data_IF_478007424122
#
_entry.id   IF_478007424122
#
_cell.length_a   1.000
_cell.length_b   1.000
_cell.length_c   1.000
_cell.angle_alpha   90.00
_cell.angle_beta   90.00
_cell.angle_gamma   90.00
#
_symmetry.space_group_name_H-M   'P 1'
#
loop_
_entity.id
_entity.type
_entity.pdbx_description
1 polymer ?
#
# COMPACT_ATOMS: atom_id res chain seq x y z
N UNK A 1 -16.39 -28.01 -8.38
CA UNK A 1 -15.75 -27.86 -7.09
C UNK A 1 -14.78 -26.63 -6.96
N UNK A 2 -15.20 -25.58 -7.21
CA UNK A 2 -14.36 -23.78 -6.80
C UNK A 2 -13.14 -24.34 -6.34
N UNK A 3 -12.04 -23.98 -6.83
CA UNK A 3 -10.67 -23.91 -6.01
C UNK A 3 -10.54 -22.90 -5.24
N UNK A 4 -10.62 -23.41 -4.42
CA UNK A 4 -10.22 -22.31 -3.06
C UNK A 4 -8.98 -21.02 -3.16
N UNK A 5 -9.55 -19.94 -3.25
CA UNK A 5 -8.13 -18.86 -3.69
C UNK A 5 -7.16 -19.55 -2.62
N UNK A 6 -5.67 -19.25 -3.24
CA UNK A 6 -4.70 -19.32 -2.53
C UNK A 6 -4.46 -18.69 -1.05
N UNK A 7 -3.88 -18.75 0.06
CA UNK A 7 -4.11 -18.39 0.99
C UNK A 7 -3.44 -16.67 1.03
N UNK A 8 -2.38 -16.77 -0.14
CA UNK A 8 -2.20 -15.24 -0.42
C UNK A 8 -2.95 -14.33 -0.71
N UNK A 9 -4.60 -14.68 -1.55
CA UNK A 9 -5.52 -14.15 -1.95
C UNK A 9 -6.26 -13.72 -0.54
N UNK A 10 -6.36 -15.06 0.43
CA UNK A 10 -7.15 -14.82 1.73
C UNK A 10 -6.63 -13.84 2.97
N UNK A 11 -5.21 -13.68 2.57
CA UNK A 11 -4.67 -13.30 3.32
C UNK A 11 -3.89 -11.22 2.65
N UNK A 12 -5.20 -11.01 2.08
CA UNK A 12 -4.45 -9.76 1.85
C UNK A 12 -3.28 -9.03 0.48
N UNK A 13 -2.80 -9.74 -0.26
CA UNK A 13 -1.52 -9.86 -1.31
C UNK A 13 -2.84 -9.04 -2.55
N UNK A 14 -3.90 -8.45 -2.42
CA UNK A 14 -5.20 -7.50 -3.16
C UNK A 14 -4.80 -5.88 -2.80
N UNK A 15 -3.75 -5.17 -3.12
CA UNK A 15 -3.52 -4.08 -2.64
C UNK A 15 -2.89 -3.45 -3.86
N UNK A 16 -1.77 -3.92 -4.21
CA UNK A 16 -0.98 -3.42 -5.55
C UNK A 16 -1.49 -3.37 -6.85
N UNK A 17 -2.30 -4.34 -6.74
CA UNK A 17 -3.14 -4.23 -8.55
C UNK A 17 -4.55 -2.92 -8.45
N UNK A 18 -4.85 -2.60 -7.52
CA UNK A 18 -5.57 -1.64 -7.36
C UNK A 18 -5.19 -0.28 -7.45
N UNK A 19 -3.99 -0.26 -6.96
CA UNK A 19 -2.99 0.74 -7.19
C UNK A 19 -2.50 0.98 -9.09
N UNK A 20 -2.10 -0.43 -8.93
CA UNK A 20 -1.74 -0.02 -11.00
C UNK A 20 -3.01 0.46 -11.54
N UNK A 21 -4.22 -0.79 -11.19
CA UNK A 21 -5.47 -0.05 -12.16
C UNK A 21 -6.05 1.85 -12.00
N UNK A 22 -5.56 2.00 -10.60
CA UNK A 22 -5.76 3.81 -10.43
C UNK A 22 -5.16 4.40 -11.52
N UNK A 23 -3.78 4.33 -11.17
CA UNK A 23 -2.91 4.72 -11.80
C UNK A 23 -3.01 4.55 -13.21
N UNK A 24 -3.14 3.34 -14.25
CA UNK A 24 -3.39 3.28 -15.32
C UNK A 24 -4.80 3.97 -16.25
N UNK A 25 -5.75 4.06 -15.40
CA UNK A 25 -6.97 4.85 -15.87
C UNK A 25 -6.57 6.20 -15.72
N UNK A 26 -5.84 7.06 -14.61
CA UNK A 26 -5.31 8.12 -14.24
C UNK A 26 -4.45 8.67 -16.08
N UNK A 27 -3.55 7.43 -15.70
CA UNK A 27 -2.68 8.06 -17.28
C UNK A 27 -3.03 7.89 -18.46
N UNK A 28 -4.22 6.62 -18.64
CA UNK A 28 -4.57 6.43 -19.69
C UNK A 28 -5.57 7.94 -19.86
N UNK A 29 -6.15 8.33 -19.17
CA UNK A 29 -7.04 10.02 -19.21
C UNK A 29 -5.94 10.76 -19.62
N UNK A 30 -5.24 11.12 -18.87
CA UNK A 30 -3.68 12.08 -19.37
C UNK A 30 -3.15 12.16 -20.72
N UNK A 31 -3.08 11.02 -21.23
CA UNK A 31 -2.55 10.49 -22.59
C UNK A 31 -3.92 10.46 -23.53
N UNK A 32 -4.88 10.86 -23.41
CA UNK A 32 -5.86 10.44 -24.10
C UNK A 32 -6.02 11.91 -24.21
N UNK A 33 -5.97 12.79 -23.39
CA UNK A 33 -6.42 13.82 -23.80
C UNK A 33 -6.56 14.98 -25.09
N UNK A 34 -5.23 14.24 -26.14
CA UNK A 34 -5.48 15.23 -27.11
C UNK A 34 -6.52 14.82 -27.75
N UNK A 35 -6.86 13.35 -27.92
CA UNK A 35 -7.30 12.56 -28.76
C UNK A 35 -8.81 12.13 -28.14
N UNK A 36 -9.54 13.42 -27.51
CA UNK A 36 -10.76 12.84 -27.19
C UNK A 36 -11.13 12.03 -25.56
N UNK A 37 -10.40 11.56 -25.55
CA UNK A 37 -10.45 10.46 -24.11
C UNK A 37 -9.56 9.51 -24.65
N UNK A 38 -9.43 7.92 -24.14
CA UNK A 38 -9.23 6.84 -23.78
C UNK A 38 -9.77 5.71 -24.17
N UNK A 39 -9.27 4.51 -24.39
CA UNK A 39 -9.59 3.48 -24.66
C UNK A 39 -9.33 2.62 -23.28
N UNK A 40 -10.33 1.29 -23.62
CA UNK A 40 -9.60 0.03 -22.13
C UNK A 40 -8.45 -0.25 -23.03
N UNK A 41 -8.16 -0.41 -24.12
CA UNK A 41 -6.66 -1.11 -24.26
C UNK A 41 -5.44 0.04 -23.77
N UNK A 42 -5.81 1.53 -23.58
CA UNK A 42 -4.66 2.72 -22.75
C UNK A 42 -5.00 2.07 -21.72
N UNK A 43 -5.91 1.79 -20.79
CA UNK A 43 -5.90 1.01 -19.85
C UNK A 43 -4.88 0.07 -19.64
N UNK A 44 -5.31 -0.70 -19.85
CA UNK A 44 -4.78 -2.18 -19.98
C UNK A 44 -2.78 -2.17 -20.39
N UNK A 45 -2.84 -1.11 -21.02
CA UNK A 45 -1.60 -0.97 -21.67
C UNK A 45 -0.79 -0.35 -20.81
N UNK A 46 -1.41 1.01 -20.04
CA UNK A 46 0.00 1.29 -18.54
C UNK A 46 -0.39 0.80 -17.20
N UNK A 47 -1.48 -0.39 -17.27
CA UNK A 47 -1.48 -1.41 -16.27
C UNK A 47 -0.50 -2.08 -16.55
N UNK A 48 -0.05 -2.95 -17.76
CA UNK A 48 0.88 -3.61 -17.67
C UNK A 48 2.30 -2.99 -17.82
N UNK A 49 2.30 -1.60 -18.45
CA UNK A 49 3.66 -0.89 -17.78
C UNK A 49 4.07 -0.73 -17.06
N UNK A 50 2.76 -0.26 -15.81
CA UNK A 50 3.11 -0.31 -14.45
C UNK A 50 3.66 -1.44 -13.50
N UNK A 51 3.17 -2.03 -13.83
CA UNK A 51 2.94 -3.69 -13.67
C UNK A 51 4.59 -3.66 -13.50
N UNK A 52 5.04 -4.16 -14.75
CA UNK A 52 6.38 -3.75 -15.70
C UNK A 52 7.61 -3.07 -14.87
N UNK A 53 7.23 -1.88 -13.88
CA UNK A 53 8.46 -1.07 -13.47
C UNK A 53 8.61 -1.52 -11.76
N UNK A 54 7.59 -3.03 -11.21
CA UNK A 54 7.67 -2.84 -9.36
C UNK A 54 8.06 -4.57 -9.93
N UNK A 55 7.15 -5.16 -11.10
CA UNK A 55 7.98 -6.26 -10.79
C UNK A 55 9.31 -7.21 -10.80
N UNK A 56 9.70 -7.93 -10.23
CA UNK A 56 11.31 -8.39 -10.18
C UNK A 56 11.39 -9.37 -11.36
N UNK A 57 10.34 -10.16 -11.46
CA UNK A 57 10.60 -10.66 -13.05
C UNK A 57 10.12 -10.29 -14.08
N UNK A 58 10.36 -9.81 -14.89
CA UNK A 58 9.65 -9.00 -16.25
C UNK A 58 9.30 -10.31 -17.05
N UNK A 59 9.82 -11.40 -16.99
CA UNK A 59 9.84 -12.62 -18.24
C UNK A 59 8.38 -13.44 -17.77
N UNK A 60 8.07 -13.32 -16.77
CA UNK A 60 7.07 -14.62 -16.16
C UNK A 60 5.79 -12.60 -15.18
N UNK A 61 5.14 -12.15 -15.63
CA UNK A 61 4.33 -10.98 -15.08
C UNK A 61 2.92 -11.80 -14.00
N UNK A 62 3.43 -11.67 -12.96
CA UNK A 62 2.72 -12.04 -12.21
C UNK A 62 1.03 -11.73 -12.00
N UNK A 63 1.08 -10.46 -12.83
CA UNK A 63 -0.40 -9.80 -13.11
C UNK A 63 -0.69 -9.83 -14.78
N UNK A 64 -1.65 -10.17 -14.84
CA UNK A 64 -2.21 -9.97 -16.34
C UNK A 64 -3.79 -9.10 -15.82
N UNK A 65 -4.24 -8.15 -16.60
CA UNK A 65 -5.66 -8.01 -17.10
C UNK A 65 -6.08 -8.31 -18.28
N UNK A 66 -7.14 -8.65 -17.76
CA UNK A 66 -7.82 -9.41 -19.29
C UNK A 66 -8.35 -7.82 -19.72
N UNK A 67 -8.68 -7.46 -21.56
CA UNK A 67 -9.38 -6.27 -21.80
C UNK A 67 -10.87 -6.46 -21.32
N UNK A 68 -12.09 -7.54 -20.90
CA UNK A 68 -12.88 -7.59 -20.48
C UNK A 68 -12.57 -7.81 -19.18
N UNK A 69 -12.00 -7.73 -18.47
CA UNK A 69 -11.85 -7.00 -17.12
C UNK A 69 -12.04 -5.18 -16.70
N UNK A 70 -11.43 -4.89 -17.93
CA UNK A 70 -10.69 -3.51 -18.15
C UNK A 70 -12.49 -2.84 -18.45
N UNK A 71 -12.86 -3.34 -19.07
CA UNK A 71 -14.31 -2.71 -20.22
C UNK A 71 -15.29 -2.84 -19.03
N UNK A 72 -15.37 -3.99 -17.97
CA UNK A 72 -16.66 -4.16 -17.15
C UNK A 72 -16.05 -3.42 -16.08
N UNK A 73 -14.46 -2.49 -15.61
CA UNK A 73 -14.20 -1.97 -14.78
C UNK A 73 -15.07 -0.18 -15.20
N UNK A 74 -14.45 0.06 -16.08
CA UNK A 74 -14.96 1.44 -17.26
C UNK A 74 -16.62 1.24 -17.12
N UNK A 75 -17.32 0.53 -17.26
CA UNK A 75 -18.96 0.48 -17.37
C UNK A 75 -19.21 0.62 -15.66
N UNK A 76 -18.88 -0.03 -14.86
CA UNK A 76 -19.21 0.65 -13.33
C UNK A 76 -18.43 1.67 -13.20
N UNK A 77 -17.62 2.39 -13.78
CA UNK A 77 -17.15 4.08 -13.06
C UNK A 77 -18.38 4.68 -14.09
N UNK A 78 -18.83 4.20 -15.10
CA UNK A 78 -19.85 5.20 -15.47
C UNK A 78 -21.07 4.98 -15.14
N UNK A 79 -21.56 4.05 -14.62
CA UNK A 79 -23.10 4.14 -14.28
C UNK A 79 -22.55 4.71 -13.20
N UNK A 80 -21.28 4.43 -12.07
CA UNK A 80 -21.21 5.76 -10.44
C UNK A 80 -20.90 7.04 -10.87
N UNK A 81 -20.83 7.38 -12.54
CA UNK A 81 -20.81 9.15 -12.89
C UNK A 81 -19.26 9.25 -12.49
N UNK A 82 -18.20 8.57 -12.39
CA UNK A 82 -16.90 8.53 -12.57
C UNK A 82 -16.51 8.58 -13.71
N UNK A 83 -16.84 7.78 -14.51
CA UNK A 83 -16.63 8.47 -15.99
C UNK A 83 -17.66 8.57 -16.71
N UNK A 84 -17.07 9.01 -18.15
CA UNK A 84 -18.46 9.20 -19.26
C UNK A 84 -17.85 8.56 -20.70
N UNK A 85 -18.67 7.88 -21.19
CA UNK A 85 -18.36 7.25 -22.56
C UNK A 85 -18.39 8.41 -23.80
N UNK A 86 -17.62 8.88 -24.71
CA UNK A 86 -17.75 9.62 -25.39
C UNK A 86 -18.31 9.20 -26.73
N UNK A 87 -19.06 10.08 -27.39
CA UNK A 87 -19.84 10.15 -28.30
C UNK A 87 -19.18 9.63 -29.56
N UNK A 88 -19.46 8.30 -29.98
CA UNK A 88 -19.32 7.77 -31.22
C UNK A 88 -20.45 7.53 -31.32
N UNK A 89 -21.33 7.44 -32.85
CA UNK A 89 -22.16 7.15 -33.63
C UNK A 89 -23.01 6.55 -32.60
N UNK A 90 -24.19 6.42 -32.60
CA UNK A 90 -25.34 5.64 -31.95
C UNK A 90 -25.49 4.13 -32.47
N UNK A 91 -24.44 3.19 -31.93
CA UNK A 91 -24.63 1.95 -31.82
C UNK A 91 -24.51 0.91 -30.61
N UNK A 92 -25.82 0.22 -30.49
CA UNK A 92 -26.40 -0.18 -29.32
C UNK A 92 -25.70 -1.18 -28.98
N UNK A 93 -24.07 -1.73 -29.14
CA UNK A 93 -23.32 -2.68 -28.74
C UNK A 93 -22.39 -1.61 -28.31
N UNK A 94 -21.29 -1.39 -27.23
CA UNK A 94 -19.79 -0.74 -26.93
C UNK A 94 -19.11 -0.65 -27.86
N UNK A 95 -18.69 0.33 -29.10
CA UNK A 95 -18.09 -0.29 -30.39
C UNK A 95 -17.09 -0.13 -29.86
N UNK A 96 -16.08 -1.27 -30.86
CA UNK A 96 -14.37 -1.56 -30.85
C UNK A 96 -13.88 -0.37 -30.64
N UNK A 97 -13.23 0.77 -30.05
CA UNK A 97 -12.93 1.98 -29.94
C UNK A 97 -13.46 2.98 -29.30
N UNK A 98 -14.77 2.84 -28.73
CA UNK A 98 -15.47 3.67 -27.50
C UNK A 98 -14.12 3.92 -26.42
N UNK A 99 -14.52 5.57 -26.58
CA UNK A 99 -13.38 6.17 -25.86
C UNK A 99 -14.03 6.67 -24.87
N UNK A 100 -13.47 7.26 -23.25
CA UNK A 100 -14.21 7.36 -22.21
C UNK A 100 -13.10 8.63 -21.51
N UNK A 101 -14.17 9.45 -20.45
CA UNK A 101 -12.91 10.51 -20.22
C UNK A 101 -13.42 10.22 -18.91
N UNK A 102 -13.22 10.55 -17.95
CA UNK A 102 -12.63 11.06 -16.07
C UNK A 102 -13.83 11.43 -15.67
N UNK A 103 -14.83 11.78 -15.14
CA UNK A 103 -15.26 12.84 -14.90
C UNK A 103 -14.24 13.89 -13.82
N UNK A 104 -14.89 14.52 -13.53
CA UNK A 104 -14.09 15.86 -12.42
C UNK A 104 -13.88 14.73 -11.01
N UNK A 105 -15.03 14.64 -10.56
CA UNK A 105 -15.35 13.45 -9.32
C UNK A 105 -14.55 12.08 -9.51
N UNK A 106 -14.64 11.51 -10.49
CA UNK A 106 -13.99 10.33 -10.76
C UNK A 106 -12.41 10.53 -11.02
N UNK A 107 -11.81 12.31 -11.60
CA UNK A 107 -10.43 12.08 -11.75
C UNK A 107 -9.77 12.16 -10.37
N UNK A 108 -10.99 13.35 -9.07
CA UNK A 108 -10.27 13.07 -7.69
C UNK A 108 -10.54 12.25 -7.12
N UNK A 109 -11.50 11.81 -6.69
CA UNK A 109 -11.34 10.77 -6.41
C UNK A 109 -10.57 9.26 -6.53
N UNK A 110 -10.00 8.97 -7.72
CA UNK A 110 -9.04 8.14 -8.02
C UNK A 110 -7.57 8.49 -7.70
N UNK A 111 -7.52 9.90 -7.89
CA UNK A 111 -6.35 10.77 -7.58
C UNK A 111 -5.86 10.64 -5.96
N UNK A 112 -7.48 10.79 -5.10
CA UNK A 112 -6.88 10.36 -3.40
C UNK A 112 -7.14 9.30 -3.05
N UNK A 113 -7.35 8.15 -3.64
CA UNK A 113 -7.60 6.75 -3.19
C UNK A 113 -6.16 6.44 -3.90
N UNK A 114 -5.51 6.94 -4.66
CA UNK A 114 -3.91 6.44 -5.40
C UNK A 114 -3.10 6.70 -4.05
N UNK A 115 -3.37 8.53 -3.48
CA UNK A 115 -2.72 8.68 -2.31
C UNK A 115 -2.78 8.25 -1.38
N UNK A 116 -3.67 7.31 -1.09
CA UNK A 116 -3.97 6.73 0.58
C UNK A 116 -3.24 5.85 0.38
N UNK A 117 -1.75 5.88 0.91
CA UNK A 117 -1.07 4.54 1.17
C UNK A 117 -0.64 4.24 2.62
N UNK A 118 -1.86 4.71 3.46
CA UNK A 118 -1.35 4.10 4.35
C UNK A 118 -1.18 2.56 4.88
N UNK A 119 -0.03 2.17 5.49
CA UNK A 119 0.54 0.68 5.91
C UNK A 119 0.83 0.46 3.88
N UNK A 120 1.41 0.93 3.08
CA UNK A 120 1.80 0.49 2.22
C UNK A 120 2.86 0.32 1.81
N UNK A 121 3.58 -0.55 1.33
CA UNK A 121 5.12 -1.16 0.94
C UNK A 121 5.88 0.09 0.64
N UNK A 122 6.90 0.20 0.74
CA UNK A 122 8.15 0.87 -0.14
C UNK A 122 7.70 0.96 -1.25
N UNK A 123 7.83 -0.29 -2.25
CA UNK A 123 8.49 -0.07 -3.46
C UNK A 123 6.71 0.82 -3.70
N UNK A 124 5.48 0.52 -3.31
CA UNK A 124 3.88 0.77 -4.13
C UNK A 124 4.39 2.57 -3.44
N UNK A 125 4.48 3.08 -2.51
CA UNK A 125 5.54 4.34 -2.54
C UNK A 125 5.60 4.71 -3.62
N UNK A 126 6.90 4.25 -3.61
CA UNK A 126 8.01 4.86 -4.65
C UNK A 126 7.38 4.84 -6.25
N UNK A 127 6.94 3.74 -6.54
CA UNK A 127 5.75 3.88 -7.77
C UNK A 127 4.87 5.07 -7.72
N UNK A 128 4.59 4.71 -6.59
CA UNK A 128 2.73 6.15 -6.49
C UNK A 128 3.80 7.76 -6.39
N UNK A 129 4.93 7.95 -6.37
CA UNK A 129 5.60 9.25 -5.89
C UNK A 129 6.08 9.44 -7.73
N UNK A 130 6.93 8.49 -8.09
CA UNK A 130 7.53 8.13 -9.74
C UNK A 130 5.98 8.61 -10.95
N UNK A 131 5.29 7.79 -10.60
CA UNK A 131 3.76 7.96 -11.28
C UNK A 131 3.47 9.46 -11.06
N UNK A 132 3.60 9.69 -10.01
CA UNK A 132 2.92 11.46 -9.90
C UNK A 132 4.13 12.44 -10.20
N UNK A 133 5.45 12.46 -10.88
CA UNK A 133 6.14 12.84 -11.36
C UNK A 133 6.16 12.71 -12.23
N UNK A 134 5.86 11.75 -13.14
CA UNK A 134 5.91 11.88 -14.54
C UNK A 134 4.51 12.16 -15.37
N UNK A 135 3.22 11.89 -14.22
CA UNK A 135 2.04 11.94 -15.27
C UNK A 135 0.91 12.74 -14.73
N UNK A 136 1.68 13.68 -13.25
CA UNK A 136 0.33 14.92 -12.82
C UNK A 136 0.17 15.64 -13.86
N UNK A 137 1.09 16.24 -14.81
CA UNK A 137 0.76 17.15 -15.75
C UNK A 137 0.06 17.00 -16.99
N UNK A 138 -0.15 15.77 -17.46
CA UNK A 138 -1.06 15.19 -18.98
C UNK A 138 -2.34 15.09 -17.72
N UNK A 139 -2.51 14.35 -16.73
CA UNK A 139 -3.84 14.22 -15.66
C UNK A 139 -4.57 15.54 -15.13
N UNK A 140 -3.85 16.46 -15.14
CA UNK A 140 -4.32 17.86 -14.94
C UNK A 140 -4.54 18.89 -16.24
N UNK A 141 -4.64 18.10 -17.53
CA UNK A 141 -4.50 19.17 -18.90
C UNK A 141 -5.82 18.93 -19.44
N UNK A 142 -5.85 19.54 -20.19
CA UNK A 142 -7.33 19.83 -21.03
C UNK A 142 -7.28 18.81 -21.94
N UNK A 143 -9.13 18.21 -21.94
CA UNK A 143 -9.05 16.84 -23.04
C UNK A 143 -9.95 17.81 -23.73
N UNK A 144 -9.76 17.64 -25.53
CA UNK A 144 -9.70 18.54 -26.08
C UNK A 144 -10.22 20.34 -26.39
N UNK A 145 -9.59 20.75 -25.68
CA UNK A 145 -9.81 22.01 -25.38
C UNK A 145 -11.17 22.00 -24.05
N UNK A 146 -11.77 21.51 -23.90
CA UNK A 146 -12.36 21.03 -22.49
C UNK A 146 -12.03 21.27 -20.96
N UNK A 147 -12.29 22.17 -20.17
CA UNK A 147 -11.97 21.49 -18.79
C UNK A 147 -12.59 20.90 -18.16
N UNK A 148 -11.42 19.97 -17.81
CA UNK A 148 -12.37 18.35 -17.19
C UNK A 148 -12.65 18.88 -15.53
N UNK A 149 -11.29 19.63 -15.30
CA UNK A 149 -11.28 19.94 -14.06
C UNK A 149 -11.37 21.57 -13.76
N UNK A 150 -12.26 21.90 -12.58
CA UNK A 150 -12.61 22.77 -12.12
C UNK A 150 -11.41 23.80 -11.32
N UNK A 151 -10.86 24.81 -10.97
CA UNK A 151 -10.10 25.04 -10.62
C UNK A 151 -9.52 24.63 -8.96
N UNK A 152 -10.69 24.65 -8.49
CA UNK A 152 -10.19 23.63 -6.99
C UNK A 152 -9.97 22.17 -6.82
N UNK A 153 -10.79 21.52 -7.81
CA UNK A 153 -10.38 20.27 -8.37
C UNK A 153 -9.14 20.30 -8.56
N UNK A 154 -8.58 20.68 -9.72
CA UNK A 154 -7.22 20.56 -9.81
C UNK A 154 -6.10 21.33 -8.94
N UNK A 155 -6.43 22.03 -8.25
CA UNK A 155 -5.19 22.27 -7.34
C UNK A 155 -5.87 20.60 -5.96
N UNK A 156 -6.61 20.69 -5.99
CA UNK A 156 -6.40 19.13 -4.74
C UNK A 156 -6.06 17.89 -5.32
N UNK A 157 -6.25 17.37 -6.90
CA UNK A 157 -5.59 16.84 -7.54
C UNK A 157 -4.12 17.22 -7.40
N UNK A 158 -3.62 17.85 -7.70
CA UNK A 158 -2.14 18.33 -8.06
C UNK A 158 -1.53 18.63 -6.55
N UNK A 159 -2.61 18.91 -5.51
CA UNK A 159 -1.80 18.22 -3.82
C UNK A 159 -1.65 17.07 -3.59
N UNK A 160 -2.92 15.85 -3.39
CA UNK A 160 -2.66 14.80 -3.22
C UNK A 160 -1.80 13.77 -4.61
N UNK A 161 -1.60 14.18 -5.49
CA UNK A 161 -0.30 13.96 -6.56
C UNK A 161 1.18 14.71 -6.28
N UNK A 162 1.48 15.54 -5.31
CA UNK A 162 2.51 15.81 -4.79
C UNK A 162 3.59 14.44 -4.90
N UNK A 163 4.50 14.50 -5.65
CA UNK A 163 5.80 13.53 -5.25
C UNK A 163 6.28 13.43 -3.61
N UNK A 164 6.56 14.96 -3.31
CA UNK A 164 7.15 15.48 -1.53
C UNK A 164 6.07 14.80 -1.22
N UNK A 165 4.81 15.21 -1.19
CA UNK A 165 4.17 14.82 0.10
C UNK A 165 3.80 13.37 0.35
N UNK A 166 3.93 12.60 -0.82
CA UNK A 166 4.01 11.13 -1.10
C UNK A 166 4.98 10.74 -0.36
N UNK A 167 6.25 10.77 -0.35
CA UNK A 167 7.25 10.66 0.08
C UNK A 167 7.46 10.96 1.84
N UNK A 168 7.39 11.87 1.92
CA UNK A 168 7.05 12.20 3.19
C UNK A 168 6.04 11.80 3.79
N UNK A 169 5.07 11.12 3.77
CA UNK A 169 4.02 10.38 4.11
C UNK A 169 4.71 8.83 4.38
N UNK A 170 5.03 8.20 3.35
CA UNK A 170 5.91 7.16 3.36
C UNK A 170 6.69 7.37 4.63
N UNK A 171 7.59 8.28 4.74
CA UNK A 171 8.58 8.17 5.36
C UNK A 171 7.92 8.19 7.47
N UNK A 172 6.96 9.02 7.36
CA UNK A 172 5.95 9.22 8.23
C UNK A 172 5.39 7.72 9.17
N UNK A 173 4.99 6.65 7.71
CA UNK A 173 4.02 5.58 8.11
C UNK A 173 5.59 4.70 8.50
N UNK A 174 6.88 3.98 7.18
CA UNK A 174 7.69 3.80 7.88
C UNK A 174 8.31 3.91 9.35
N UNK A 175 8.36 5.01 9.68
CA UNK A 175 8.70 5.83 11.21
C UNK A 175 7.92 5.32 12.45
N UNK A 176 6.46 5.14 11.89
CA UNK A 176 5.64 5.21 12.92
C UNK A 176 5.68 3.00 12.98
N UNK A 177 6.29 2.51 11.82
CA UNK A 177 6.35 1.17 12.00
C UNK A 177 7.50 0.22 12.59
N UNK A 178 8.45 1.51 12.43
CA UNK A 178 10.00 1.21 13.05
C UNK A 178 9.46 1.31 14.71
N UNK A 179 9.08 1.96 14.91
CA UNK A 179 8.75 2.47 16.81
C UNK A 179 8.21 1.22 16.63
N UNK A 180 7.40 0.60 16.43
CA UNK A 180 6.62 -0.38 16.74
C UNK A 180 7.09 -1.27 17.05
N UNK A 181 8.03 -1.35 16.01
CA UNK A 181 8.75 -3.08 16.07
C UNK A 181 9.99 -3.09 16.42
N UNK A 182 10.45 -1.62 17.02
CA UNK A 182 11.31 -1.32 18.14
C UNK A 182 11.07 -1.69 19.91
N UNK A 183 9.95 -1.27 19.84
CA UNK A 183 9.22 -1.26 20.92
C UNK A 183 8.49 -2.93 20.95
N UNK A 184 8.38 -3.72 20.11
CA UNK A 184 7.75 -5.49 20.15
C UNK A 184 9.25 -5.88 20.75
N UNK A 185 10.37 -5.61 19.96
CA UNK A 185 11.72 -5.85 19.80
C UNK A 185 12.01 -5.94 21.72
N UNK A 186 12.37 -4.47 22.22
CA UNK A 186 13.08 -4.42 23.44
C UNK A 186 11.69 -4.95 24.71
N UNK A 187 10.54 -4.79 24.61
CA UNK A 187 9.52 -5.56 25.10
C UNK A 187 9.69 -7.11 25.18
N UNK A 188 9.69 -7.72 23.96
CA UNK A 188 9.97 -9.32 23.87
C UNK A 188 11.08 -9.71 24.83
N UNK A 189 12.63 -9.02 24.15
CA UNK A 189 13.46 -9.22 25.23
C UNK A 189 13.55 -8.93 26.60
N UNK A 190 12.86 -8.23 27.47
CA UNK A 190 12.95 -7.86 29.07
C UNK A 190 11.43 -9.17 29.15
N UNK A 191 11.03 -9.41 28.38
CA UNK A 191 9.67 -10.28 28.95
C UNK A 191 10.86 -11.66 28.58
N UNK A 192 11.71 -12.00 27.77
CA UNK A 192 12.28 -13.37 27.75
C UNK A 192 13.34 -13.16 29.29
N UNK A 193 14.00 -11.93 29.28
CA UNK A 193 14.90 -11.98 30.70
C UNK A 193 14.29 -12.38 31.94
N UNK A 194 12.86 -11.40 32.30
CA UNK A 194 12.22 -11.86 33.18
C UNK A 194 11.91 -13.25 33.40
N UNK A 195 11.61 -13.71 32.86
CA UNK A 195 10.65 -15.19 32.39
C UNK A 195 12.10 -15.92 33.13
N UNK A 196 13.64 -16.03 32.06
CA UNK A 196 14.85 -16.52 32.79
C UNK A 196 15.37 -16.24 34.12
N UNK A 197 14.91 -14.74 34.65
CA UNK A 197 15.28 -14.69 36.11
C UNK A 197 13.99 -15.47 37.04
N UNK A 198 12.82 -15.48 36.90
CA UNK A 198 11.85 -16.13 37.36
C UNK A 198 12.17 -17.52 37.74
N UNK A 199 13.24 -18.12 36.10
CA UNK A 199 12.96 -19.50 36.63
C UNK A 199 14.48 -19.70 37.07
N UNK A 200 15.06 -19.11 37.01
CA UNK A 200 16.33 -19.46 38.05
C UNK A 200 16.23 -19.20 39.19
N UNK A 201 15.01 -18.49 39.27
CA UNK A 201 14.58 -18.11 41.31
C UNK A 201 14.04 -19.69 41.62
N UNK A 202 13.98 -20.66 40.63
CA UNK A 202 12.72 -21.60 41.42
C UNK A 202 11.42 -21.27 41.11
N UNK A 203 10.99 -20.06 40.59
CA UNK A 203 9.75 -20.15 40.46
C UNK A 203 8.89 -21.29 39.44
N UNK A 204 7.45 -21.20 39.67
CA UNK A 204 7.39 -22.64 39.14
C UNK A 204 6.31 -21.23 37.41
N UNK A 205 6.14 -22.31 36.84
CA UNK A 205 5.63 -22.04 35.38
C UNK A 205 4.44 -21.24 35.20
N UNK A 206 3.82 -21.03 36.42
CA UNK A 206 2.62 -19.98 36.85
C UNK A 206 2.65 -19.27 37.61
N UNK A 207 3.93 -18.64 38.06
CA UNK A 207 4.10 -17.83 38.93
C UNK A 207 4.90 -17.07 37.60
N UNK A 208 5.85 -17.19 36.99
CA UNK A 208 6.65 -16.48 35.67
C UNK A 208 5.26 -16.80 34.88
N UNK A 209 4.37 -16.84 34.54
CA UNK A 209 3.41 -16.22 33.47
C UNK A 209 2.53 -15.29 33.93
N UNK A 210 2.51 -15.29 35.36
CA UNK A 210 1.59 -14.12 36.10
C UNK A 210 2.25 -12.76 35.92
N UNK A 211 3.83 -12.82 36.40
CA UNK A 211 4.65 -11.98 36.75
C UNK A 211 4.99 -11.51 34.76
N UNK A 212 5.02 -12.40 33.70
CA UNK A 212 4.76 -11.69 32.51
C UNK A 212 3.45 -11.05 32.35
N UNK A 213 2.76 -11.37 32.43
CA UNK A 213 1.10 -10.87 32.47
C UNK A 213 1.14 -9.25 32.93
N UNK A 214 1.94 -8.96 34.31
CA UNK A 214 1.57 -8.26 34.57
C UNK A 214 3.08 -6.76 33.99
N UNK A 215 3.58 -7.11 33.62
CA UNK A 215 4.84 -6.76 32.95
C UNK A 215 4.47 -5.91 31.52
N UNK A 216 3.82 -6.86 31.05
CA UNK A 216 3.40 -6.27 29.18
C UNK A 216 1.95 -6.17 29.29
N UNK A 217 1.89 -4.83 28.36
CA UNK A 217 0.50 -4.76 27.39
C UNK A 217 0.26 -5.64 26.76
N UNK A 218 -0.26 -7.09 26.64
CA UNK A 218 -0.77 -8.40 25.73
C UNK A 218 -1.79 -7.18 24.88
N UNK A 219 -1.66 -7.16 23.43
CA UNK A 219 -2.76 -6.63 22.63
C UNK A 219 -3.51 -7.37 22.29
N UNK A 220 -3.61 -8.63 22.64
CA UNK A 220 -4.99 -9.59 22.61
C UNK A 220 -5.31 -9.65 23.51
N UNK A 221 -5.23 -9.11 25.09
CA UNK A 221 -5.80 -9.54 26.06
C UNK A 221 -7.43 -9.06 26.37
N UNK A 222 -7.25 -8.21 25.48
CA UNK A 222 -9.36 -8.33 25.42
C UNK A 222 -10.18 -9.45 24.48
N UNK A 223 -8.87 -10.17 23.83
CA UNK A 223 -9.47 -11.30 23.13
C UNK A 223 -9.53 -12.59 24.33
N UNK A 224 -7.97 -12.82 24.88
CA UNK A 224 -7.90 -13.75 25.59
C UNK A 224 -6.71 -13.41 26.79
N UNK A 225 -6.70 -13.23 28.17
CA UNK A 225 -5.33 -12.85 28.68
C UNK A 225 -4.05 -13.96 28.57
N UNK A 226 -3.09 -13.66 29.10
CA UNK A 226 -2.00 -14.02 28.44
C UNK A 226 -1.78 -15.25 29.61
N UNK A 227 -1.85 -14.98 30.49
CA UNK A 227 -2.00 -16.46 31.47
C UNK A 227 -2.73 -17.34 30.91
N UNK A 228 -3.63 -17.21 30.15
CA UNK A 228 -5.08 -18.19 30.16
C UNK A 228 -4.22 -18.72 28.69
N UNK A 229 -3.56 -18.04 28.08
CA UNK A 229 -3.53 -18.46 26.50
C UNK A 229 -2.35 -19.37 27.51
N UNK A 230 -1.12 -18.89 28.20
CA UNK A 230 0.23 -19.57 27.67
C UNK A 230 0.13 -20.79 28.80
N UNK A 231 -0.84 -20.88 29.75
CA UNK A 231 -0.87 -22.09 30.61
C UNK A 231 -2.05 -23.26 30.28
N UNK A 232 -2.72 -22.87 29.10
CA UNK A 232 -2.92 -23.64 28.03
C UNK A 232 -3.13 -24.58 27.35
N UNK A 233 -1.13 -24.25 27.06
CA UNK A 233 -0.55 -24.76 26.08
C UNK A 233 -0.12 -26.18 26.70
N UNK A 234 0.50 -27.31 25.89
CA UNK A 234 1.23 -28.34 25.98
C UNK A 234 2.47 -28.16 26.48
N UNK A 235 2.65 -29.01 27.55
CA UNK A 235 3.97 -28.66 28.50
C UNK A 235 5.21 -28.23 27.81
N UNK A 236 5.67 -29.00 26.93
CA UNK A 236 6.94 -28.73 25.75
C UNK A 236 6.82 -27.45 25.16
N UNK A 237 5.47 -27.08 24.45
CA UNK A 237 5.43 -25.53 23.89
C UNK A 237 5.30 -24.85 24.80
N UNK A 238 4.65 -24.79 26.29
CA UNK A 238 4.39 -23.91 27.24
C UNK A 238 5.82 -23.26 27.81
N UNK A 239 7.14 -24.45 27.98
CA UNK A 239 8.01 -24.43 28.49
C UNK A 239 8.66 -24.00 27.21
N UNK A 240 8.84 -23.89 26.22
CA UNK A 240 9.82 -23.36 25.11
C UNK A 240 9.08 -22.02 24.97
N UNK A 241 7.84 -21.43 24.62
CA UNK A 241 7.23 -20.38 24.95
C UNK A 241 8.38 -19.48 26.23
N UNK A 242 8.28 -19.91 27.44
CA UNK A 242 8.99 -19.29 28.69
C UNK A 242 10.22 -19.02 28.51
N UNK A 243 10.60 -19.87 28.31
CA UNK A 243 12.53 -20.02 28.22
C UNK A 243 12.43 -19.53 26.64
N UNK A 244 12.44 -19.29 25.44
CA UNK A 244 12.98 -19.25 24.53
C UNK A 244 11.88 -18.43 23.12
N UNK A 245 10.72 -18.73 23.05
CA UNK A 245 9.53 -18.66 22.37
C UNK A 245 9.44 -17.02 21.87
N UNK A 246 9.60 -16.12 23.19
CA UNK A 246 9.33 -14.55 22.92
C UNK A 246 10.80 -13.99 22.58
N UNK A 247 11.86 -14.32 23.06
CA UNK A 247 12.98 -14.03 22.89
C UNK A 247 13.40 -14.69 21.23
N UNK A 248 13.46 -15.37 21.10
CA UNK A 248 13.48 -15.93 19.62
C UNK A 248 12.75 -15.16 18.12
N UNK A 249 11.23 -14.73 18.63
CA UNK A 249 10.49 -14.04 17.72
C UNK A 249 10.85 -12.93 17.49
N UNK A 250 11.69 -12.04 19.07
CA UNK A 250 12.06 -10.95 19.00
C UNK A 250 13.30 -10.79 18.21
N UNK A 251 14.58 -11.56 18.12
CA UNK A 251 15.39 -11.76 17.36
C UNK A 251 15.15 -12.26 15.59
N UNK A 252 14.34 -13.42 15.50
CA UNK A 252 14.12 -13.87 14.36
C UNK A 252 13.02 -12.92 13.15
N UNK A 253 12.23 -12.18 13.80
CA UNK A 253 10.87 -11.53 13.33
C UNK A 253 10.96 -10.26 13.18
N UNK A 254 11.06 -9.33 14.60
CA UNK A 254 11.33 -8.04 14.61
C UNK A 254 12.31 -7.43 14.83
N UNK A 255 13.47 -8.04 15.10
CA UNK A 255 15.20 -7.31 14.66
C UNK A 255 14.90 -7.53 13.31
N UNK A 256 15.11 -8.55 12.43
CA UNK A 256 15.12 -8.49 10.85
C UNK A 256 14.26 -6.61 10.20
N UNK A 257 12.84 -6.87 10.51
CA UNK A 257 12.13 -6.36 10.34
C UNK A 257 12.88 -4.46 10.04
N UNK A 258 12.67 -4.28 12.03
CA UNK A 258 13.53 -3.07 12.26
C UNK A 258 14.64 -2.39 11.54
N UNK A 259 15.59 -3.32 11.16
CA UNK A 259 16.63 -3.09 10.83
C UNK A 259 16.04 -2.95 9.04
N UNK A 260 15.46 -3.82 8.15
CA UNK A 260 14.81 -3.16 7.04
C UNK A 260 14.05 -1.90 6.96
N UNK A 261 13.31 -1.64 8.20
CA UNK A 261 12.98 -0.56 8.21
C UNK A 261 13.74 0.81 8.82
N UNK A 262 14.59 0.78 8.70
CA UNK A 262 15.56 2.29 9.52
C UNK A 262 16.29 1.81 8.11
N UNK A 263 16.15 1.13 7.02
CA UNK A 263 17.60 0.85 5.81
C UNK A 263 16.27 1.98 5.08
N UNK A 264 14.86 1.46 4.59
CA UNK A 264 13.62 2.08 3.69
C UNK A 264 13.67 3.34 4.74
N UNK A 265 13.70 3.86 6.00
CA UNK A 265 13.38 5.14 6.40
C UNK A 265 14.62 5.65 5.98
N UNK A 266 16.30 5.69 6.32
CA UNK A 266 17.44 6.49 5.65
C UNK A 266 16.99 6.80 4.35
N UNK A 267 16.65 5.59 3.07
CA UNK A 267 16.66 5.90 1.75
C UNK A 267 15.73 6.91 1.55
N UNK A 268 13.78 6.80 2.19
CA UNK A 268 12.76 8.15 2.33
C UNK A 268 13.48 9.11 2.45
N UNK A 269 14.63 9.85 3.76
CA UNK A 269 15.46 11.06 3.65
C UNK A 269 16.05 11.07 2.51
N UNK A 270 16.82 9.88 2.41
CA UNK A 270 17.68 10.83 0.95
C UNK A 270 16.87 11.05 0.01
N UNK A 271 15.70 10.66 -0.94
CA UNK A 271 14.65 10.90 -1.33
C UNK A 271 13.88 12.19 -1.61
N UNK A 272 13.93 12.05 -0.34
CA UNK A 272 13.59 13.38 0.12
C UNK A 272 13.99 14.90 -0.17
N UNK A 273 15.27 14.36 0.15
CA UNK A 273 16.12 16.01 0.14
C UNK A 273 16.61 15.90 -2.06
N UNK A 274 16.68 14.73 -2.58
CA UNK A 274 16.22 15.19 -3.99
C UNK A 274 15.46 15.39 -4.79
N UNK A 275 14.19 15.29 -4.12
CA UNK A 275 12.84 16.06 -4.62
C UNK A 275 12.59 17.74 -4.16
N UNK A 276 12.95 17.87 -2.80
CA UNK A 276 13.25 19.03 -2.37
C UNK A 276 13.67 20.44 -3.62
N UNK A 277 12.89 21.15 -3.87
CA UNK A 277 13.20 22.12 -4.75
C UNK A 277 14.40 22.47 -4.75
N UNK A 278 15.37 22.39 -5.05
CA UNK A 278 16.61 23.17 -5.14
C UNK A 278 16.76 24.59 -5.05
N UNK A 279 16.91 24.91 -3.65
CA UNK A 279 16.24 26.66 -3.60
C UNK A 279 16.74 27.44 -4.56
N UNK A 280 15.92 28.06 -5.48
CA UNK A 280 16.43 29.17 -6.73
C UNK A 280 18.06 29.54 -6.25
N UNK A 281 18.93 29.43 -6.49
CA UNK A 281 20.07 29.98 -6.67
C UNK A 281 19.63 31.25 -7.95
N UNK A 282 19.38 32.37 -6.96
CA UNK A 282 19.80 33.89 -7.46
C UNK A 282 21.15 33.79 -8.48
N UNK A 283 21.32 33.56 -9.55
CA UNK A 283 22.04 33.85 -10.46
C UNK A 283 21.62 34.82 -11.21
#
# INVERSE_FOLDING_TARGET
MGRTPPLAERLGHVTTQATFIQAALLAAHGAGARAGGFRASDVRFFFLLFTNWVEHDVTRPSQDLDLTQVRRTLERLCRSGWAEPMAGERSRKAPRGQRYLLTEAGLVSLAESLAELDRAPLEEALFVACFAASYLKAILARVQGRTVLGTAARRRVAQVLDPARILRNARRNTAAVLADLEERLRSGLALEEAAGEALAEGASEAQVVRRLESLGSYQLHRVRPLAELLLGLPDDLRRFELTEGIGMRSRLLFAPLAERSRAELALLERLEQHLAPRGNGRG
#
